data_IF_955130316840
#
_entry.id   IF_955130316840
#
_cell.length_a   1.000
_cell.length_b   1.000
_cell.length_c   1.000
_cell.angle_alpha   90.00
_cell.angle_beta   90.00
_cell.angle_gamma   90.00
#
_symmetry.space_group_name_H-M   'P 1'
#
loop_
_entity.id
_entity.type
_entity.pdbx_description
1 polymer ?
#
# COMPACT_ATOMS: atom_id res chain seq x y z
N UNK A 1 9.26 -7.25 -10.19
CA UNK A 1 8.03 -6.48 -10.78
C UNK A 1 7.10 -6.53 -9.71
N UNK A 2 6.49 -5.64 -8.67
CA UNK A 2 6.20 -6.16 -7.69
C UNK A 2 6.33 -7.12 -6.45
N UNK A 3 5.34 -8.69 -6.52
CA UNK A 3 5.34 -9.76 -5.96
C UNK A 3 7.27 -10.48 -5.65
N UNK A 4 7.87 -9.81 -6.53
CA UNK A 4 9.23 -10.36 -6.60
C UNK A 4 10.22 -9.21 -5.58
N UNK A 5 9.47 -8.10 -5.14
CA UNK A 5 10.27 -7.22 -4.44
C UNK A 5 10.59 -7.59 -2.87
N UNK A 6 11.26 -7.30 -2.17
CA UNK A 6 10.76 -7.38 -0.42
C UNK A 6 9.49 -6.92 -0.22
N UNK A 7 9.17 -5.80 -0.53
CA UNK A 7 7.81 -4.98 -0.28
C UNK A 7 6.69 -5.96 -1.13
N UNK A 8 7.12 -6.47 -1.89
CA UNK A 8 6.14 -6.69 -2.66
C UNK A 8 5.76 -8.71 -1.71
N UNK A 9 6.85 -9.11 -1.56
CA UNK A 9 7.07 -10.06 -0.22
C UNK A 9 6.33 -10.10 1.08
N UNK A 10 6.46 -8.67 1.69
CA UNK A 10 5.91 -8.50 2.80
C UNK A 10 4.68 -7.85 2.57
N UNK A 11 4.41 -6.76 2.09
CA UNK A 11 3.05 -6.57 1.79
C UNK A 11 2.11 -6.84 0.36
N UNK A 12 1.82 -8.39 0.11
CA UNK A 12 1.06 -8.47 -0.86
C UNK A 12 0.25 -7.94 -1.76
N UNK A 13 0.08 -7.56 -2.94
CA UNK A 13 -0.69 -6.89 -2.91
C UNK A 13 -1.78 -7.22 -4.12
N UNK A 14 -3.19 -6.75 -2.94
CA UNK A 14 -4.70 -7.31 -3.74
C UNK A 14 -5.15 -6.13 -4.37
N UNK A 15 -5.51 -6.46 -5.31
CA UNK A 15 -6.63 -5.09 -6.40
C UNK A 15 -7.95 -5.35 -6.08
N UNK A 16 -8.37 -4.40 -5.61
CA UNK A 16 -9.80 -4.29 -5.30
C UNK A 16 -10.64 -3.26 -6.23
N UNK A 17 -11.82 -3.23 -6.65
CA UNK A 17 -13.27 -2.07 -6.94
C UNK A 17 -12.86 -1.21 -6.30
N UNK A 18 -12.90 -0.09 -6.80
CA UNK A 18 -13.56 1.30 -5.89
C UNK A 18 -15.11 1.36 -5.61
N UNK A 19 -15.59 0.84 -6.75
CA UNK A 19 -17.28 0.44 -6.54
C UNK A 19 -17.66 -0.39 -5.49
N UNK A 20 -16.61 -1.69 -4.66
CA UNK A 20 -16.64 -2.87 -4.64
C UNK A 20 -15.70 -3.14 -3.22
N UNK A 21 -15.68 -2.34 -1.58
CA UNK A 21 -14.96 -2.42 -1.19
C UNK A 21 -15.02 -2.88 -0.67
N UNK A 22 -14.18 -3.83 0.54
CA UNK A 22 -14.30 -5.28 1.70
C UNK A 22 -15.03 -4.80 2.65
N UNK A 23 -16.10 -5.42 2.78
CA UNK A 23 -16.72 -4.84 4.56
C UNK A 23 -16.08 -4.84 5.51
N UNK A 24 -15.09 -5.92 5.33
CA UNK A 24 -14.41 -6.42 6.52
C UNK A 24 -13.30 -5.04 7.15
N UNK A 25 -12.75 -4.12 5.87
CA UNK A 25 -11.76 -3.52 6.21
C UNK A 25 -12.24 -2.11 6.58
N UNK A 26 -11.32 -1.69 8.10
CA UNK A 26 -11.77 -0.60 8.15
C UNK A 26 -11.02 0.93 7.84
N UNK A 27 -11.68 1.32 6.68
CA UNK A 27 -10.25 2.84 6.13
C UNK A 27 -10.71 3.80 6.92
N UNK A 28 -9.72 4.98 6.92
CA UNK A 28 -9.54 5.98 7.67
C UNK A 28 -10.64 6.88 7.31
N UNK A 29 -10.88 6.47 5.46
CA UNK A 29 -11.90 7.79 5.24
C UNK A 29 -11.73 7.26 3.80
N UNK A 30 -12.61 7.59 3.32
CA UNK A 30 -13.46 7.14 1.37
C UNK A 30 -12.32 6.88 0.90
N UNK A 31 -12.22 6.12 -0.20
CA UNK A 31 -11.26 6.93 -1.45
C UNK A 31 -12.08 6.83 -2.50
N UNK A 32 -11.52 7.85 -3.00
CA UNK A 32 -11.99 8.89 -4.04
C UNK A 32 -11.77 8.76 -4.94
N UNK A 33 -10.34 8.61 -5.14
CA UNK A 33 -9.09 8.86 -6.45
C UNK A 33 -8.66 6.86 -7.09
N UNK A 34 -8.31 6.61 -8.27
CA UNK A 34 -7.76 5.93 -8.43
C UNK A 34 -6.64 5.96 -9.79
N UNK A 35 -5.76 5.63 -9.58
CA UNK A 35 -5.26 4.55 -8.38
C UNK A 35 -5.29 5.22 -6.53
N UNK A 36 -5.45 4.43 -5.66
CA UNK A 36 -4.72 4.51 -4.38
C UNK A 36 -4.22 3.18 -3.69
N UNK A 37 -3.07 3.06 -3.24
CA UNK A 37 -2.57 2.56 -2.77
C UNK A 37 -2.92 2.44 -1.33
N UNK A 38 -3.08 1.31 -0.38
CA UNK A 38 -3.14 1.21 1.16
C UNK A 38 -2.78 0.35 1.62
N UNK A 39 -1.92 0.52 2.33
CA UNK A 39 -1.66 -0.73 3.50
C UNK A 39 -2.82 -0.43 4.52
N UNK A 40 -3.00 -1.74 4.64
CA UNK A 40 -3.47 -3.00 5.48
C UNK A 40 -2.99 -4.04 6.35
N UNK A 41 -3.20 -3.60 7.51
CA UNK A 41 -3.20 -4.54 8.70
C UNK A 41 -3.95 -4.83 9.72
N UNK A 42 -4.50 -6.08 9.94
CA UNK A 42 -5.40 -6.32 11.15
C UNK A 42 -6.48 -5.89 10.43
N UNK A 43 -6.86 -5.59 9.50
CA UNK A 43 -8.22 -4.86 8.62
C UNK A 43 -8.73 -3.61 8.86
N UNK A 44 -7.47 -3.22 9.30
CA UNK A 44 -7.55 -1.73 9.64
C UNK A 44 -6.37 -1.16 8.27
N UNK A 45 -6.74 0.24 8.27
CA UNK A 45 -5.89 1.34 7.23
C UNK A 45 -4.86 1.70 8.41
N UNK A 46 -3.47 1.54 7.86
CA UNK A 46 -2.18 1.63 8.42
C UNK A 46 -1.93 3.55 7.93
N UNK A 47 -2.03 3.35 6.28
CA UNK A 47 -1.30 4.18 5.12
C UNK A 47 -1.60 4.23 4.03
N UNK A 48 -1.72 5.43 3.55
CA UNK A 48 -2.04 5.44 2.02
C UNK A 48 -1.40 6.15 0.69
N UNK A 49 -1.10 6.13 -0.60
CA UNK A 49 -0.52 7.08 -1.08
C UNK A 49 -2.08 6.84 -2.31
N UNK A 50 -2.53 8.10 -2.01
CA UNK A 50 -3.20 8.70 -3.59
C UNK A 50 -2.94 8.96 -5.03
N UNK A 51 -3.32 8.35 -5.99
CA UNK A 51 -2.40 8.72 -7.06
C UNK A 51 -1.09 7.91 -7.32
N UNK A 52 -0.96 7.96 -8.65
CA UNK A 52 0.24 7.25 -9.51
C UNK A 52 1.41 8.33 -10.22
N UNK A 53 1.82 9.09 -9.75
CA UNK A 53 3.00 10.07 -10.13
C UNK A 53 4.02 9.39 -11.39
N UNK A 54 4.20 8.20 -11.59
CA UNK A 54 5.07 7.47 -12.13
C UNK A 54 5.86 6.26 -11.01
N UNK A 55 6.92 5.96 -11.96
CA UNK A 55 7.65 4.70 -10.73
C UNK A 55 8.58 4.97 -9.54
N UNK A 56 9.49 6.16 -10.30
CA UNK A 56 10.50 6.88 -9.84
C UNK A 56 10.41 7.51 -8.30
N UNK A 57 8.80 7.80 -8.19
CA UNK A 57 8.11 8.59 -7.27
C UNK A 57 7.54 7.70 -6.67
N UNK A 58 6.78 6.60 -6.89
CA UNK A 58 5.99 5.56 -6.25
C UNK A 58 6.45 4.26 -5.60
N UNK A 59 7.85 4.15 -5.85
CA UNK A 59 8.87 3.51 -4.81
C UNK A 59 9.45 3.88 -3.36
N UNK A 60 9.99 5.11 -3.55
CA UNK A 60 10.47 5.84 -2.45
C UNK A 60 9.29 6.29 -1.46
N UNK A 61 7.86 6.09 -1.71
CA UNK A 61 6.77 6.55 -1.04
C UNK A 61 6.65 5.51 -0.49
N UNK A 62 6.77 4.23 -1.43
CA UNK A 62 6.14 3.02 -0.82
C UNK A 62 6.46 2.44 0.71
N UNK A 63 8.14 2.29 0.17
CA UNK A 63 9.35 2.46 1.13
C UNK A 63 9.34 2.74 2.63
N UNK A 64 9.05 4.06 2.52
CA UNK A 64 8.59 5.37 3.63
C UNK A 64 7.48 4.89 4.30
N UNK A 65 5.99 4.31 3.56
CA UNK A 65 5.08 4.43 4.19
C UNK A 65 5.28 2.73 4.74
N UNK A 66 5.85 1.84 4.45
CA UNK A 66 6.07 0.49 4.44
C UNK A 66 6.94 0.60 6.35
N UNK A 67 8.09 0.98 6.46
CA UNK A 67 9.01 1.36 7.58
C UNK A 67 8.47 2.65 8.51
N UNK A 68 7.61 3.28 8.10
CA UNK A 68 7.18 4.33 8.96
C UNK A 68 5.93 3.30 10.01
N UNK A 69 5.15 2.51 9.19
CA UNK A 69 4.11 1.28 9.99
C UNK A 69 4.24 0.45 9.98
N UNK A 70 5.14 -0.13 9.64
CA UNK A 70 5.53 -1.78 9.94
C UNK A 70 6.82 -2.30 10.45
N UNK A 71 6.99 -3.30 11.10
CA UNK A 71 8.44 -3.79 11.00
C UNK A 71 9.27 -3.87 10.01
N UNK A 72 8.54 -3.69 8.53
CA UNK A 72 9.30 -3.51 6.78
C UNK A 72 11.12 -3.16 7.60
N UNK A 73 11.91 -3.85 7.20
CA UNK A 73 13.54 -3.36 7.34
C UNK A 73 13.68 -3.34 5.50
N UNK A 74 14.30 -2.48 4.81
CA UNK A 74 14.01 -2.77 3.67
C UNK A 74 15.76 -3.21 3.71
N UNK A 75 16.28 -4.72 3.23
CA UNK A 75 17.58 -5.14 2.85
C UNK A 75 18.12 -4.83 1.42
N UNK A 76 18.59 -3.70 1.79
CA UNK A 76 19.56 -2.89 1.02
C UNK A 76 20.76 -4.11 0.51
N UNK A 77 21.01 -4.69 -0.02
CA UNK A 77 22.39 -5.09 -0.41
C UNK A 77 23.69 -4.50 -0.19
#
# INVERSE_FOLDING_TARGET
IYPRTSAGQYAPLRRVNINDLPGEIRFNRGVMFTPTFILIDDDAELARIEGYPGEDFFWPLLEDILAAHTPFEENHP
#
